data_IF_337784762647
#
_entry.id   IF_337784762647
#
_cell.length_a   1.000
_cell.length_b   1.000
_cell.length_c   1.000
_cell.angle_alpha   90.00
_cell.angle_beta   90.00
_cell.angle_gamma   90.00
#
_symmetry.space_group_name_H-M   'P 1'
#
loop_
_entity.id
_entity.type
_entity.pdbx_description
1 polymer ?
#
# COMPACT_ATOMS: atom_id res chain seq x y z
N UNK A 1 -13.03 11.30 48.16
CA UNK A 1 -13.98 12.36 47.97
C UNK A 1 -14.48 12.66 46.74
N UNK A 2 -14.89 12.61 45.62
CA UNK A 2 -14.72 12.76 44.37
C UNK A 2 -15.80 14.24 44.33
N UNK A 3 -15.10 14.82 43.94
CA UNK A 3 -15.81 16.57 43.80
C UNK A 3 -16.24 16.10 42.65
N UNK A 4 -18.31 16.59 42.53
CA UNK A 4 -18.25 16.70 41.18
C UNK A 4 -18.23 17.37 39.85
N UNK A 5 -17.51 18.03 40.61
CA UNK A 5 -16.72 19.26 39.48
C UNK A 5 -15.80 18.53 38.58
N UNK A 6 -15.14 17.77 39.70
CA UNK A 6 -13.54 17.31 38.99
C UNK A 6 -14.28 15.94 37.76
N UNK A 7 -15.24 15.25 38.37
CA UNK A 7 -16.01 14.36 37.45
C UNK A 7 -16.53 14.72 36.17
N UNK A 8 -17.17 15.86 36.26
CA UNK A 8 -17.28 16.58 34.96
C UNK A 8 -16.83 17.00 33.86
N UNK A 9 -15.12 17.69 34.53
CA UNK A 9 -14.34 17.96 33.69
C UNK A 9 -13.12 16.71 33.30
N UNK A 10 -13.14 15.61 34.15
CA UNK A 10 -13.03 14.27 32.95
C UNK A 10 -13.78 13.87 32.34
N UNK A 11 -15.21 13.68 32.37
CA UNK A 11 -16.09 13.40 31.22
C UNK A 11 -15.64 14.37 30.33
N UNK A 12 -15.73 15.63 30.01
CA UNK A 12 -15.81 16.67 28.98
C UNK A 12 -14.10 16.21 28.67
N UNK A 13 -13.33 16.07 29.34
CA UNK A 13 -11.66 15.80 28.31
C UNK A 13 -11.61 14.49 28.20
N UNK A 14 -12.59 13.46 28.28
CA UNK A 14 -12.59 12.21 27.10
C UNK A 14 -13.38 12.52 26.17
N UNK A 15 -14.56 13.00 26.24
CA UNK A 15 -15.64 13.51 24.76
C UNK A 15 -15.13 13.91 23.94
N UNK A 16 -14.05 15.02 24.29
CA UNK A 16 -13.09 15.80 23.56
C UNK A 16 -12.03 15.14 22.74
N UNK A 17 -11.35 14.28 23.65
CA UNK A 17 -10.05 13.08 23.03
C UNK A 17 -10.77 12.15 22.70
N UNK A 18 -12.08 11.43 22.56
CA UNK A 18 -13.16 10.63 21.58
C UNK A 18 -13.02 11.22 20.58
N UNK A 19 -14.13 12.51 20.27
CA UNK A 19 -13.81 13.30 19.14
C UNK A 19 -12.95 13.69 18.40
N UNK A 20 -11.33 13.60 19.02
CA UNK A 20 -10.26 14.32 17.97
C UNK A 20 -10.15 12.58 17.78
N UNK A 21 -9.71 11.65 18.33
CA UNK A 21 -9.21 10.21 17.83
C UNK A 21 -10.42 9.21 17.07
N UNK A 22 -11.24 9.25 17.38
CA UNK A 22 -12.58 8.84 16.69
C UNK A 22 -12.84 8.77 15.46
N UNK A 23 -12.37 10.20 14.35
CA UNK A 23 -12.53 10.10 12.97
C UNK A 23 -11.11 9.21 12.27
N UNK A 24 -10.11 9.61 12.87
CA UNK A 24 -8.48 8.69 12.75
C UNK A 24 -8.84 7.35 12.64
N UNK A 25 -9.73 7.30 14.40
CA UNK A 25 -9.21 5.63 13.87
C UNK A 25 -10.70 5.09 13.25
N UNK A 26 -11.51 5.39 12.97
CA UNK A 26 -12.65 5.18 11.94
C UNK A 26 -11.96 5.11 10.58
N UNK A 27 -11.13 5.91 10.01
CA UNK A 27 -10.15 5.95 8.94
C UNK A 27 -9.48 4.86 8.76
N UNK A 28 -8.68 4.89 9.69
CA UNK A 28 -7.36 3.85 9.60
C UNK A 28 -8.49 2.33 9.93
N UNK A 29 -9.23 2.25 10.42
CA UNK A 29 -9.77 0.96 10.96
C UNK A 29 -10.93 0.67 9.40
N UNK A 30 -11.50 1.57 9.03
CA UNK A 30 -11.90 1.52 7.69
C UNK A 30 -11.05 0.85 6.33
N UNK A 31 -9.86 1.45 6.31
CA UNK A 31 -8.59 1.46 5.24
C UNK A 31 -8.21 -0.22 5.50
N UNK A 32 -7.75 -0.41 7.12
CA UNK A 32 -7.38 -1.70 7.18
C UNK A 32 -8.55 -2.79 7.11
N UNK A 33 -9.47 -2.21 7.37
CA UNK A 33 -11.40 -3.67 6.67
C UNK A 33 -11.11 -3.97 5.43
N UNK A 34 -11.07 -2.92 4.82
CA UNK A 34 -10.94 -2.99 3.02
C UNK A 34 -9.78 -3.55 2.89
N UNK A 35 -8.35 -3.46 3.39
CA UNK A 35 -7.38 -3.77 2.93
C UNK A 35 -7.44 -5.82 3.43
N UNK A 36 -8.20 -6.29 4.42
CA UNK A 36 -8.33 -7.19 4.79
C UNK A 36 -9.32 -8.36 4.37
N UNK A 37 -10.10 -7.40 3.60
CA UNK A 37 -11.95 -7.86 2.86
C UNK A 37 -10.83 -8.36 1.70
N UNK A 38 -10.18 -7.51 1.05
CA UNK A 38 -9.40 -7.69 -0.07
C UNK A 38 -8.43 -8.77 -0.23
N UNK A 39 -7.35 -8.82 0.83
CA UNK A 39 -6.82 -9.87 1.05
C UNK A 39 -7.43 -11.33 1.36
N UNK A 40 -8.02 -11.82 2.21
CA UNK A 40 -8.34 -12.90 3.01
C UNK A 40 -9.12 -13.70 1.85
N UNK A 41 -9.92 -13.18 0.92
CA UNK A 41 -11.29 -14.25 0.26
C UNK A 41 -10.94 -14.33 -1.44
N UNK A 42 -9.57 -13.04 -1.72
CA UNK A 42 -9.34 -13.31 -3.63
C UNK A 42 -7.82 -13.63 -3.72
N UNK A 43 -7.07 -13.37 -2.79
CA UNK A 43 -5.25 -13.55 -2.79
C UNK A 43 -5.31 -15.37 -2.83
N UNK A 44 -6.07 -15.84 -1.41
CA UNK A 44 -5.67 -17.19 -1.74
C UNK A 44 -6.37 -17.84 -2.60
N UNK A 45 -7.44 -17.78 -3.39
CA UNK A 45 -7.81 -18.44 -4.40
C UNK A 45 -7.18 -17.94 -5.76
N UNK A 46 -6.76 -17.25 -5.97
CA UNK A 46 -6.24 -16.75 -7.24
C UNK A 46 -4.77 -17.12 -7.28
N UNK A 47 -3.96 -17.10 -6.07
CA UNK A 47 -2.84 -17.72 -5.93
C UNK A 47 -2.69 -19.02 -6.22
N UNK A 48 -3.87 -19.86 -5.65
CA UNK A 48 -3.74 -21.31 -5.71
C UNK A 48 -4.41 -21.62 -7.35
N UNK A 49 -5.00 -20.88 -8.36
CA UNK A 49 -5.30 -21.23 -9.69
C UNK A 49 -4.14 -20.86 -10.71
N UNK A 50 -3.44 -19.51 -9.98
CA UNK A 50 -2.32 -18.83 -11.07
C UNK A 50 -1.21 -19.80 -10.50
N UNK A 51 -1.08 -19.95 -9.30
CA UNK A 51 0.47 -20.35 -8.89
C UNK A 51 1.04 -21.91 -9.41
N UNK A 52 -0.23 -22.41 -9.91
CA UNK A 52 0.36 -23.16 -10.55
C UNK A 52 0.65 -23.24 -11.90
N UNK A 53 -0.70 -22.70 -13.31
CA UNK A 53 -0.29 -21.89 -14.60
C UNK A 53 0.85 -21.13 -14.57
N UNK A 54 1.21 -20.32 -13.53
CA UNK A 54 2.16 -18.86 -14.09
C UNK A 54 3.84 -19.80 -13.85
N UNK A 55 3.81 -20.77 -12.72
CA UNK A 55 5.02 -21.25 -12.67
C UNK A 55 6.09 -22.17 -13.55
N UNK A 56 4.75 -22.54 -14.23
CA UNK A 56 4.70 -23.26 -15.41
C UNK A 56 5.25 -22.57 -16.91
N UNK A 57 4.13 -21.52 -17.07
CA UNK A 57 4.09 -20.37 -18.15
C UNK A 57 5.05 -19.65 -17.82
N UNK A 58 6.06 -19.13 -16.65
CA UNK A 58 7.00 -18.44 -16.42
C UNK A 58 8.21 -19.15 -16.86
N UNK A 59 8.22 -20.71 -16.33
CA UNK A 59 9.04 -21.75 -16.84
C UNK A 59 9.35 -21.92 -18.06
N UNK A 60 8.76 -21.59 -18.92
CA UNK A 60 8.18 -22.15 -20.57
C UNK A 60 8.68 -20.51 -21.13
N UNK A 61 8.21 -19.84 -20.88
CA UNK A 61 8.58 -18.22 -21.28
C UNK A 61 9.66 -17.59 -20.96
N UNK A 62 10.31 -18.53 -19.71
CA UNK A 62 11.88 -18.22 -19.58
C UNK A 62 12.52 -19.25 -20.48
N UNK A 63 11.84 -20.42 -20.69
CA UNK A 63 12.94 -21.91 -22.12
C UNK A 63 12.52 -21.09 -23.20
N UNK A 64 11.60 -20.09 -23.39
CA UNK A 64 11.41 -19.16 -24.71
C UNK A 64 11.84 -18.18 -24.95
N UNK A 65 11.72 -17.35 -23.78
CA UNK A 65 12.24 -16.01 -23.89
C UNK A 65 13.80 -15.85 -23.41
N UNK A 66 14.52 -16.67 -24.12
CA UNK A 66 16.21 -15.62 -24.25
C UNK A 66 16.11 -15.39 -25.85
N UNK A 67 15.05 -15.39 -26.94
CA UNK A 67 14.69 -14.85 -27.81
C UNK A 67 13.17 -14.08 -27.97
N UNK A 68 13.25 -12.98 -27.17
CA UNK A 68 12.15 -11.84 -27.06
C UNK A 68 13.36 -10.48 -27.13
N UNK A 69 13.69 -9.11 -27.65
CA UNK A 69 14.24 -8.58 -27.53
C UNK A 69 13.39 -7.61 -26.58
N UNK A 70 14.13 -7.66 -25.74
CA UNK A 70 13.55 -6.34 -24.82
C UNK A 70 13.43 -4.98 -25.47
N UNK A 71 12.23 -4.68 -25.75
CA UNK A 71 11.84 -3.29 -26.46
C UNK A 71 11.68 -2.57 -25.12
N UNK A 72 13.09 -1.81 -25.02
CA UNK A 72 13.09 -0.24 -24.90
C UNK A 72 12.40 0.39 -23.20
N UNK A 73 11.90 -0.34 -22.36
CA UNK A 73 11.55 0.44 -20.75
C UNK A 73 12.58 0.68 -20.25
N UNK A 74 13.47 1.68 -20.57
CA UNK A 74 14.42 2.28 -19.64
C UNK A 74 14.01 2.54 -18.40
N UNK A 75 14.46 2.03 -16.88
CA UNK A 75 14.35 2.15 -15.47
C UNK A 75 14.95 3.73 -15.06
N UNK A 76 14.51 4.36 -14.65
CA UNK A 76 15.43 5.50 -14.21
C UNK A 76 15.49 5.92 -12.38
N UNK A 77 16.67 5.73 -11.79
CA UNK A 77 16.84 5.75 -10.83
C UNK A 77 16.71 7.21 -9.99
N UNK A 78 15.54 7.45 -9.22
CA UNK A 78 15.24 8.57 -8.27
C UNK A 78 16.75 9.27 -7.53
N UNK A 79 17.32 10.73 -7.52
CA UNK A 79 18.08 10.87 -7.46
C UNK A 79 17.73 11.26 -6.15
N UNK A 80 16.95 11.34 -5.05
CA UNK A 80 16.41 11.50 -3.91
C UNK A 80 16.50 10.39 -3.05
N UNK A 81 16.12 9.49 -3.06
CA UNK A 81 15.23 8.17 -2.72
C UNK A 81 16.34 6.55 -3.47
N UNK A 82 16.48 6.97 -4.17
CA UNK A 82 17.24 5.78 -4.73
C UNK A 82 16.60 5.34 -5.74
N UNK A 83 14.95 5.35 -5.69
CA UNK A 83 13.88 4.29 -5.82
C UNK A 83 14.41 4.14 -7.84
N UNK A 84 13.90 3.22 -8.15
CA UNK A 84 13.58 2.88 -9.78
C UNK A 84 12.59 3.09 -10.03
N UNK A 85 12.30 3.67 -11.00
CA UNK A 85 10.57 4.26 -11.81
C UNK A 85 11.52 3.71 -13.23
N UNK A 86 9.99 3.98 -14.09
CA UNK A 86 10.01 3.78 -15.48
C UNK A 86 10.49 5.62 -15.71
N UNK A 87 10.95 5.37 -17.05
CA UNK A 87 11.38 6.47 -17.81
C UNK A 87 10.45 7.51 -18.38
N UNK A 88 9.65 6.80 -18.32
CA UNK A 88 8.07 8.26 -19.02
C UNK A 88 7.50 8.79 -17.38
N UNK A 89 8.54 8.10 -16.02
CA UNK A 89 7.53 8.90 -14.64
C UNK A 89 7.96 10.06 -14.75
N UNK A 90 7.08 11.03 -13.90
CA UNK A 90 7.48 12.30 -14.09
C UNK A 90 7.55 12.58 -12.39
N UNK A 91 7.44 11.66 -11.44
CA UNK A 91 7.77 11.78 -10.23
C UNK A 91 7.66 10.50 -9.87
N UNK A 92 8.62 10.44 -8.58
CA UNK A 92 8.89 9.43 -7.79
C UNK A 92 7.76 8.97 -7.24
N UNK A 93 7.72 7.05 -7.50
CA UNK A 93 6.50 6.45 -6.87
C UNK A 93 6.84 6.53 -5.20
N UNK A 94 8.14 6.55 -4.66
CA UNK A 94 8.05 6.42 -3.28
C UNK A 94 7.99 7.66 -2.49
N UNK A 95 8.85 8.36 -3.29
CA UNK A 95 9.25 10.22 -2.01
C UNK A 95 8.51 11.54 -3.00
N UNK A 96 7.29 10.99 -4.01
CA UNK A 96 6.71 12.01 -5.10
C UNK A 96 7.54 13.06 -5.75
N UNK A 97 9.17 13.14 -5.29
CA UNK A 97 10.16 13.97 -6.35
C UNK A 97 9.94 14.22 -7.05
N UNK A 98 10.12 14.99 -7.73
CA UNK A 98 10.03 15.36 -9.13
C UNK A 98 11.40 14.38 -10.43
N UNK A 99 10.97 13.98 -11.07
CA UNK A 99 12.27 13.04 -12.02
C UNK A 99 13.14 14.01 -13.07
N UNK A 100 14.20 14.13 -13.24
CA UNK A 100 14.57 14.31 -14.13
C UNK A 100 14.04 13.59 -15.82
N UNK A 101 13.26 14.48 -16.71
CA UNK A 101 13.23 14.15 -17.55
C UNK A 101 14.18 14.06 -18.71
#
# INVERSE_FOLDING_TARGET
MDDPGTVETIWRLAVAALVMIAPTLLFLGLVRGLERLRDDAFVERWLHEQGHELEDDVLTALAIGIDVEADGSSSLRCPGCGESNTSNARYCRNCLGRLPS
#
